data_IF_716888933109
#
_entry.id   IF_716888933109
#
_cell.length_a   1.000
_cell.length_b   1.000
_cell.length_c   1.000
_cell.angle_alpha   90.00
_cell.angle_beta   90.00
_cell.angle_gamma   90.00
#
_symmetry.space_group_name_H-M   'P 1'
#
loop_
_entity.id
_entity.type
_entity.pdbx_description
1 polymer ?
#
# COMPACT_ATOMS: atom_id res chain seq x y z
N UNK A 1 -20.31 8.13 20.76
CA UNK A 1 -19.75 9.40 20.67
C UNK A 1 -18.01 8.89 20.18
N UNK A 2 -17.46 9.36 19.66
CA UNK A 2 -15.78 9.19 19.61
C UNK A 2 -15.33 10.13 21.03
N UNK A 3 -14.94 9.20 22.16
CA UNK A 3 -14.18 9.65 23.22
C UNK A 3 -12.85 9.84 23.06
N UNK A 4 -12.23 10.44 24.13
CA UNK A 4 -10.56 9.86 24.04
C UNK A 4 -9.69 9.19 23.93
N UNK A 5 -10.61 7.67 24.71
CA UNK A 5 -9.92 6.56 24.38
C UNK A 5 -9.76 5.78 22.76
N UNK A 6 -10.71 6.16 22.35
CA UNK A 6 -11.06 5.97 20.92
C UNK A 6 -9.73 6.95 20.22
N UNK A 7 -9.63 7.57 20.73
CA UNK A 7 -8.20 8.48 20.01
C UNK A 7 -7.39 8.19 20.02
N UNK A 8 -6.60 7.73 21.29
CA UNK A 8 -5.94 7.20 22.23
C UNK A 8 -5.07 5.87 21.24
N UNK A 9 -6.35 5.18 21.23
CA UNK A 9 -6.58 3.92 20.40
C UNK A 9 -5.81 3.71 19.31
N UNK A 10 -6.55 4.79 18.17
CA UNK A 10 -6.24 4.87 17.03
C UNK A 10 -4.63 5.48 16.70
N UNK A 11 -4.37 6.83 17.67
CA UNK A 11 -3.03 7.07 17.45
C UNK A 11 -2.23 5.52 17.86
N UNK A 12 -2.59 4.80 19.05
CA UNK A 12 -1.64 3.92 19.13
C UNK A 12 -1.42 3.10 17.58
N UNK A 13 -2.64 2.69 17.63
CA UNK A 13 -2.49 1.63 16.06
C UNK A 13 -2.07 2.14 15.15
N UNK A 14 -1.59 3.56 14.76
CA UNK A 14 -0.90 4.51 14.15
C UNK A 14 0.54 4.32 13.73
N UNK A 15 0.65 4.24 15.44
CA UNK A 15 2.17 4.31 16.31
C UNK A 15 2.85 3.03 15.56
N UNK A 16 1.67 1.92 15.79
CA UNK A 16 2.23 0.05 16.20
C UNK A 16 2.15 -0.25 14.74
N UNK A 17 1.56 0.89 13.65
CA UNK A 17 2.24 -0.20 12.35
C UNK A 17 2.65 0.82 11.40
N UNK A 18 3.58 1.58 12.12
CA UNK A 18 4.30 2.99 11.20
C UNK A 18 5.39 2.13 10.25
N UNK A 19 6.02 1.24 10.98
CA UNK A 19 7.32 0.38 10.03
C UNK A 19 6.76 -0.92 9.07
N UNK A 20 5.69 -1.61 9.80
CA UNK A 20 4.75 -2.02 8.64
C UNK A 20 3.53 -1.74 7.32
N UNK A 21 3.89 -0.02 7.70
CA UNK A 21 3.38 0.38 6.52
C UNK A 21 4.47 0.87 5.99
N UNK A 22 5.51 1.33 6.37
CA UNK A 22 6.51 1.44 5.55
C UNK A 22 7.29 0.32 4.39
N UNK A 23 6.86 -0.70 5.05
CA UNK A 23 7.52 -1.81 4.20
C UNK A 23 6.84 -2.37 3.37
N UNK A 24 5.04 -2.45 3.49
CA UNK A 24 4.15 -2.85 2.78
C UNK A 24 4.58 -1.59 1.26
N UNK A 25 4.52 -0.43 1.76
CA UNK A 25 4.53 0.84 0.67
C UNK A 25 5.71 0.15 -0.55
N UNK A 26 6.51 0.25 0.40
CA UNK A 26 8.37 0.13 -0.25
C UNK A 26 8.44 -1.01 -1.04
N UNK A 27 7.74 -2.90 -0.18
CA UNK A 27 8.02 -3.81 -0.88
C UNK A 27 7.11 -3.47 -2.80
N UNK A 28 5.74 -3.13 -2.34
CA UNK A 28 5.05 -2.82 -3.56
C UNK A 28 5.91 -1.84 -4.68
N UNK A 29 6.07 -0.71 -4.19
CA UNK A 29 7.31 0.07 -5.16
C UNK A 29 8.31 -1.13 -5.39
N UNK A 30 9.17 -1.66 -4.64
CA UNK A 30 10.19 -2.58 -5.34
C UNK A 30 9.95 -3.30 -6.23
N UNK A 31 8.51 -4.46 -5.87
CA UNK A 31 8.13 -5.29 -7.28
C UNK A 31 7.49 -4.36 -8.66
N UNK A 32 7.49 -3.67 -8.10
CA UNK A 32 7.09 -2.34 -9.66
C UNK A 32 7.79 -2.29 -10.46
N UNK A 33 9.20 -2.22 -9.73
CA UNK A 33 10.54 -1.73 -10.60
C UNK A 33 10.94 -2.88 -10.97
N UNK A 34 11.26 -4.17 -10.25
CA UNK A 34 11.56 -5.51 -10.73
C UNK A 34 10.66 -5.83 -11.58
N UNK A 35 9.56 -5.71 -12.29
CA UNK A 35 9.05 -6.07 -13.66
C UNK A 35 10.04 -6.15 -14.46
N UNK A 36 10.35 -4.60 -14.50
CA UNK A 36 10.97 -4.62 -15.81
C UNK A 36 12.85 -5.59 -16.00
N UNK A 37 12.93 -5.59 -14.76
CA UNK A 37 14.23 -6.39 -14.91
C UNK A 37 12.99 -8.22 -15.15
N UNK A 38 11.95 -8.74 -14.87
CA UNK A 38 11.69 -10.04 -15.47
C UNK A 38 11.62 -9.66 -16.55
N UNK A 39 10.98 -8.97 -17.17
CA UNK A 39 10.89 -8.48 -18.35
C UNK A 39 11.94 -9.10 -19.42
N UNK A 40 13.08 -8.08 -18.64
CA UNK A 40 14.04 -7.76 -19.71
C UNK A 40 14.96 -9.46 -19.63
N UNK A 41 14.72 -9.87 -18.63
CA UNK A 41 15.42 -11.74 -18.37
C UNK A 41 14.62 -12.60 -19.15
N UNK A 42 13.48 -12.61 -19.28
CA UNK A 42 12.31 -13.54 -20.27
C UNK A 42 12.81 -12.88 -21.97
N UNK A 43 12.89 -11.81 -22.10
CA UNK A 43 13.29 -11.32 -23.61
C UNK A 43 14.68 -11.69 -24.06
N UNK A 44 15.48 -11.62 -22.92
CA UNK A 44 16.98 -12.50 -23.14
C UNK A 44 17.16 -13.68 -23.53
N UNK A 45 15.60 -14.65 -22.65
CA UNK A 45 15.57 -15.93 -23.25
C UNK A 45 14.85 -16.25 -24.51
N UNK A 46 14.17 -15.42 -24.76
CA UNK A 46 13.41 -15.67 -25.77
C UNK A 46 13.88 -15.59 -27.18
N UNK A 47 13.34 -16.52 -28.17
CA UNK A 47 14.34 -16.57 -29.86
C UNK A 47 13.13 -15.62 -30.46
N UNK A 48 13.39 -15.00 -31.79
CA UNK A 48 12.55 -14.42 -32.41
C UNK A 48 13.44 -12.80 -33.05
N UNK A 49 12.50 -11.99 -33.53
CA UNK A 49 12.69 -11.19 -34.04
C UNK A 49 12.65 -10.32 -32.72
N UNK A 50 12.61 -8.71 -32.56
CA UNK A 50 12.74 -8.51 -31.20
C UNK A 50 11.09 -7.82 -30.78
N UNK A 51 10.82 -7.75 -31.89
CA UNK A 51 9.03 -7.62 -31.35
C UNK A 51 8.42 -9.21 -31.23
N UNK A 52 8.65 -10.41 -31.66
CA UNK A 52 8.20 -11.52 -30.70
C UNK A 52 8.97 -12.20 -29.96
N UNK A 53 10.25 -11.43 -29.52
CA UNK A 53 10.42 -11.81 -28.38
C UNK A 53 10.06 -10.88 -27.06
N UNK A 54 9.88 -9.96 -27.25
CA UNK A 54 8.87 -8.79 -26.49
C UNK A 54 7.52 -9.63 -25.97
N UNK A 55 6.55 -9.99 -27.06
CA UNK A 55 5.41 -10.33 -26.60
C UNK A 55 5.85 -12.19 -25.80
N UNK A 56 6.72 -12.59 -26.33
CA UNK A 56 6.92 -14.31 -25.96
C UNK A 56 7.66 -13.66 -24.10
N UNK A 57 8.26 -12.30 -23.70
CA UNK A 57 8.91 -11.98 -22.62
C UNK A 57 7.64 -11.86 -21.59
N UNK A 58 6.32 -10.89 -22.22
CA UNK A 58 5.28 -10.65 -21.55
C UNK A 58 4.45 -11.48 -21.37
N UNK A 59 4.59 -12.48 -22.22
CA UNK A 59 3.47 -13.89 -22.38
C UNK A 59 3.70 -14.72 -21.17
N UNK A 60 5.57 -14.92 -20.80
CA UNK A 60 5.50 -16.26 -19.96
C UNK A 60 5.33 -15.89 -18.28
N UNK A 61 5.40 -17.04 -18.06
CA UNK A 61 5.10 -17.49 -16.68
C UNK A 61 5.54 -16.49 -15.66
N UNK A 62 6.77 -16.41 -15.61
CA UNK A 62 7.36 -15.92 -14.90
C UNK A 62 6.52 -14.31 -14.26
N UNK A 63 6.73 -13.78 -16.06
CA UNK A 63 6.48 -12.64 -15.85
C UNK A 63 4.36 -12.39 -15.36
N UNK A 64 4.11 -13.60 -15.42
CA UNK A 64 2.41 -13.58 -15.23
C UNK A 64 2.55 -13.49 -13.40
N UNK A 65 3.37 -14.01 -12.74
CA UNK A 65 3.22 -14.51 -11.01
C UNK A 65 3.91 -13.44 -10.68
N UNK A 66 5.18 -12.92 -11.79
CA UNK A 66 5.36 -11.39 -11.09
C UNK A 66 4.41 -10.12 -11.00
N UNK A 67 3.24 -10.07 -11.78
CA UNK A 67 2.35 -8.82 -11.95
C UNK A 67 1.30 -9.40 -10.44
N UNK A 68 1.27 -11.12 -10.46
CA UNK A 68 0.88 -11.20 -9.42
C UNK A 68 0.83 -10.91 -7.81
N UNK A 69 2.56 -10.84 -7.71
CA UNK A 69 3.32 -10.12 -6.70
C UNK A 69 3.09 -8.79 -6.23
N UNK A 70 2.41 -8.21 -7.45
CA UNK A 70 2.53 -6.75 -7.27
C UNK A 70 1.18 -6.41 -7.11
N UNK A 71 0.39 -7.26 -7.35
CA UNK A 71 -1.26 -7.08 -7.16
C UNK A 71 -1.22 -7.33 -5.74
N UNK A 72 -0.39 -8.18 -5.02
CA UNK A 72 -1.21 -8.87 -3.75
C UNK A 72 -0.70 -7.74 -2.76
N UNK A 73 0.89 -7.53 -3.29
CA UNK A 73 1.87 -6.26 -2.57
C UNK A 73 1.00 -5.00 -2.35
N UNK A 74 0.18 -4.58 -3.16
CA UNK A 74 -0.39 -3.32 -3.42
C UNK A 74 -1.67 -3.56 -2.87
N UNK A 75 -2.01 -4.83 -2.72
CA UNK A 75 -3.73 -4.92 -2.19
C UNK A 75 -3.26 -4.88 0.00
N UNK A 76 -2.04 -5.17 0.15
CA UNK A 76 -1.31 -5.32 0.79
C UNK A 76 -1.64 -3.86 1.59
N UNK A 77 -0.93 -3.27 0.72
CA UNK A 77 -0.45 -1.82 1.17
C UNK A 77 -1.84 -1.28 1.47
N UNK A 78 -2.34 -0.87 0.38
CA UNK A 78 -3.79 -0.19 0.11
C UNK A 78 -5.28 -0.71 1.30
N UNK A 79 -4.76 -1.62 1.78
CA UNK A 79 -5.51 -2.00 2.84
C UNK A 79 -5.30 -1.43 4.12
N UNK A 80 -4.11 -2.11 4.18
CA UNK A 80 -3.10 -1.32 5.57
C UNK A 80 -3.07 0.55 5.53
N UNK A 81 -2.88 1.09 4.39
CA UNK A 81 -3.36 2.82 3.82
C UNK A 81 -4.50 2.57 4.57
N UNK A 82 -5.78 2.10 3.90
CA UNK A 82 -7.30 2.22 4.31
C UNK A 82 -7.39 2.31 6.05
N UNK A 83 -6.82 0.97 6.35
CA UNK A 83 -6.99 1.12 8.22
C UNK A 83 -6.76 2.56 8.80
N UNK A 84 -5.44 3.19 8.41
CA UNK A 84 -4.37 4.03 9.02
C UNK A 84 -5.22 5.23 8.50
N UNK A 85 -5.90 5.49 7.43
CA UNK A 85 -6.73 6.77 7.24
C UNK A 85 -7.74 6.90 7.98
N UNK A 86 -8.71 5.50 8.73
CA UNK A 86 -9.75 5.54 9.15
C UNK A 86 -9.21 6.15 10.77
N UNK A 87 -8.16 5.26 11.32
CA UNK A 87 -7.88 6.00 12.06
C UNK A 87 -7.40 7.20 12.29
N UNK A 88 -6.57 8.06 11.46
CA UNK A 88 -6.54 9.36 11.69
C UNK A 88 -7.87 9.85 10.89
N UNK A 89 -8.60 9.39 10.59
CA UNK A 89 -10.34 10.23 10.57
C UNK A 89 -10.99 10.55 11.92
N UNK A 90 -11.22 9.51 13.35
CA UNK A 90 -10.85 9.10 14.24
C UNK A 90 -10.45 10.25 15.19
N UNK A 91 -9.21 10.17 15.11
CA UNK A 91 -8.23 11.41 15.82
C UNK A 91 -9.35 12.69 14.98
N UNK A 92 -9.41 12.52 13.77
CA UNK A 92 -9.88 14.48 13.37
C UNK A 92 -11.33 14.27 14.10
N UNK A 93 -12.37 13.36 14.31
CA UNK A 93 -13.61 13.69 14.63
C UNK A 93 -13.46 13.79 16.21
N UNK A 94 -12.38 13.08 16.63
CA UNK A 94 -12.62 13.50 18.42
C UNK A 94 -11.59 15.28 18.50
N UNK A 95 -11.01 15.42 17.69
CA UNK A 95 -11.00 16.95 17.82
C UNK A 95 -11.77 17.87 17.77
N UNK A 96 -12.59 17.59 16.30
CA UNK A 96 -13.42 18.55 16.52
C UNK A 96 -14.94 18.66 17.54
N UNK A 97 -15.01 17.45 18.04
CA UNK A 97 -16.07 17.60 19.11
C UNK A 97 -15.47 18.00 20.12
N UNK A 98 -14.27 17.67 20.83
CA UNK A 98 -13.76 18.20 21.86
C UNK A 98 -13.62 19.59 21.80
N UNK A 99 -13.66 20.04 20.40
CA UNK A 99 -13.27 22.01 20.24
C UNK A 99 -14.33 22.16 20.34
N UNK A 100 -15.85 21.93 19.98
CA UNK A 100 -16.57 22.20 20.20
C UNK A 100 -17.85 22.17 21.83
N UNK A 101 -16.90 21.01 22.10
CA UNK A 101 -17.14 21.12 23.68
C UNK A 101 -16.93 22.26 24.77
N UNK A 102 -15.76 23.29 24.08
CA UNK A 102 -15.09 24.39 24.39
C UNK A 102 -15.70 25.35 24.69
N UNK A 103 -16.81 25.60 23.88
CA UNK A 103 -17.36 26.53 23.22
C UNK A 103 -18.57 27.01 23.94
N UNK A 104 -19.26 26.06 24.90
CA UNK A 104 -20.09 26.71 25.81
C UNK A 104 -20.37 26.72 27.25
N UNK A 105 -18.98 27.09 27.40
CA UNK A 105 -18.74 28.07 28.23
C UNK A 105 -18.78 29.50 28.56
N UNK A 106 -19.39 30.61 27.81
CA UNK A 106 -19.08 31.71 27.91
C UNK A 106 -20.92 32.41 27.95
#
# INVERSE_FOLDING_TARGET
MINYNDAEAALNYLVGTDEEFGRAKTMSDALYEQRKTIQATQFLKAVGSAAERTQKALASNEYKEHLGFIRDAQIDFEILRAKRLTNQCIIEMWRSVNSNARKGNI
#
